data_IF_922367636883
#
_entry.id   IF_922367636883
#
_cell.length_a   1.000
_cell.length_b   1.000
_cell.length_c   1.000
_cell.angle_alpha   90.00
_cell.angle_beta   90.00
_cell.angle_gamma   90.00
#
_symmetry.space_group_name_H-M   'P 1'
#
loop_
_entity.id
_entity.type
_entity.pdbx_description
1 polymer ?
#
# COMPACT_ATOMS: atom_id res chain seq x y z
N UNK A 1 17.87 9.38 10.97
CA UNK A 1 18.68 9.44 12.29
C UNK A 1 18.49 8.06 13.16
N UNK A 2 19.87 7.48 13.09
CA UNK A 2 20.10 6.03 13.38
C UNK A 2 20.37 5.84 14.51
N UNK A 3 19.60 6.52 15.73
CA UNK A 3 19.49 6.23 17.49
C UNK A 3 18.80 4.20 18.00
N UNK A 4 19.92 3.84 18.49
CA UNK A 4 19.51 2.28 18.80
C UNK A 4 18.45 2.52 19.55
N UNK A 5 18.06 3.74 20.46
CA UNK A 5 16.67 3.40 21.08
C UNK A 5 15.24 3.97 19.85
N UNK A 6 15.52 4.17 18.86
CA UNK A 6 14.46 4.61 17.95
C UNK A 6 13.89 3.63 17.60
N UNK A 7 12.32 3.37 18.00
CA UNK A 7 11.90 1.98 17.65
C UNK A 7 10.99 2.65 16.08
N UNK A 8 11.76 1.62 15.30
CA UNK A 8 11.34 1.92 13.46
C UNK A 8 9.58 2.10 13.35
N UNK A 9 9.12 3.10 12.42
CA UNK A 9 8.43 3.35 12.23
C UNK A 9 7.76 2.99 10.81
N UNK A 10 6.65 2.55 10.52
CA UNK A 10 6.13 2.11 9.17
C UNK A 10 5.24 3.14 8.79
N UNK A 11 6.09 3.56 7.40
CA UNK A 11 4.70 4.10 6.44
C UNK A 11 3.98 3.34 5.29
N UNK A 12 2.75 2.83 5.61
CA UNK A 12 2.16 2.48 4.42
C UNK A 12 1.59 3.16 3.36
N UNK A 13 1.90 2.71 1.94
CA UNK A 13 1.28 3.70 0.94
C UNK A 13 -0.13 2.34 -0.14
N UNK A 14 -0.91 2.82 0.13
CA UNK A 14 -1.95 1.95 -0.83
C UNK A 14 -2.71 2.45 -1.77
N UNK A 15 -2.26 2.07 -2.96
CA UNK A 15 -2.71 1.86 -4.42
C UNK A 15 -4.46 1.78 -4.55
N UNK A 16 -5.00 2.64 -4.80
CA UNK A 16 -6.13 2.86 -5.44
C UNK A 16 -6.31 3.14 -6.70
N UNK A 17 -5.45 2.93 -7.77
CA UNK A 17 -5.78 2.76 -8.83
C UNK A 17 -5.88 1.91 -9.51
N UNK A 18 -7.11 1.87 -10.37
CA UNK A 18 -7.61 0.78 -11.28
C UNK A 18 -8.77 -0.25 -10.20
N UNK A 19 -8.95 0.50 -9.17
CA UNK A 19 -10.27 -0.10 -8.45
C UNK A 19 -11.67 0.58 -8.69
N UNK A 20 -12.63 -0.23 -9.00
CA UNK A 20 -13.90 -0.07 -9.65
C UNK A 20 -14.76 0.51 -8.30
N UNK A 21 -15.89 0.53 -8.47
CA UNK A 21 -16.84 0.98 -6.83
C UNK A 21 -17.26 -0.35 -6.99
N UNK A 22 -17.19 -1.46 -7.76
CA UNK A 22 -17.64 -2.45 -7.53
C UNK A 22 -16.84 -3.85 -6.50
N UNK A 23 -15.26 -3.30 -6.66
CA UNK A 23 -14.37 -3.84 -6.21
C UNK A 23 -14.72 -3.15 -4.63
N UNK A 24 -14.64 -2.17 -4.39
CA UNK A 24 -15.34 -1.97 -3.05
C UNK A 24 -15.74 -2.36 -2.25
N UNK A 25 -16.43 -3.43 -2.08
CA UNK A 25 -17.13 -4.24 -0.99
C UNK A 25 -17.00 -3.69 0.56
N UNK A 26 -18.04 -4.52 1.17
CA UNK A 26 -17.99 -4.53 2.89
C UNK A 26 -17.11 -5.42 3.22
N UNK A 27 -16.98 -6.44 2.30
CA UNK A 27 -15.75 -7.39 3.14
C UNK A 27 -14.48 -6.67 2.75
N UNK A 28 -14.11 -5.80 2.25
CA UNK A 28 -12.86 -5.11 1.87
C UNK A 28 -12.67 -4.08 2.71
N UNK A 29 -13.51 -3.19 3.23
CA UNK A 29 -13.83 -2.56 4.20
C UNK A 29 -13.74 -2.90 5.78
N UNK A 30 -14.51 -4.15 5.76
CA UNK A 30 -13.89 -4.93 7.34
C UNK A 30 -12.87 -5.25 7.57
N UNK A 31 -12.07 -5.87 6.47
CA UNK A 31 -10.52 -6.24 6.71
C UNK A 31 -9.90 -4.84 6.55
N UNK A 32 -10.20 -3.73 5.97
CA UNK A 32 -9.34 -2.58 6.46
C UNK A 32 -9.70 -1.86 7.84
N UNK A 33 -10.66 -1.98 8.47
CA UNK A 33 -11.44 -1.49 9.27
C UNK A 33 -10.56 -2.64 10.57
N UNK A 34 -10.35 -3.79 10.19
CA UNK A 34 -10.33 -4.83 11.35
C UNK A 34 -8.57 -4.56 11.50
N UNK A 35 -7.94 -4.46 10.51
CA UNK A 35 -6.35 -4.40 10.59
C UNK A 35 -5.48 -3.59 10.71
N UNK A 36 -7.06 -1.73 10.57
CA UNK A 36 -6.30 -0.76 11.34
C UNK A 36 -6.66 -1.04 12.98
N UNK A 37 -7.20 -1.87 13.53
CA UNK A 37 -8.07 -2.00 14.54
C UNK A 37 -6.61 -2.60 15.20
N UNK A 38 -6.37 -3.69 14.48
CA UNK A 38 -5.42 -4.48 15.11
C UNK A 38 -4.05 -3.27 15.01
N UNK A 39 -3.61 -2.71 14.12
CA UNK A 39 -2.31 -1.87 14.12
C UNK A 39 -2.49 -0.88 15.58
N UNK A 40 -3.62 -0.64 15.64
CA UNK A 40 -3.81 0.44 16.54
C UNK A 40 -3.43 0.09 18.04
N UNK A 41 -4.24 -1.68 18.23
CA UNK A 41 -4.65 -1.74 19.78
C UNK A 41 -2.95 -2.50 19.92
N UNK A 42 -2.11 -2.96 18.96
CA UNK A 42 -1.05 -3.69 19.72
C UNK A 42 0.14 -2.61 19.36
N UNK A 43 -0.10 -2.03 18.00
CA UNK A 43 1.29 -1.26 17.50
C UNK A 43 1.11 0.50 16.97
N UNK A 44 0.52 1.19 18.01
CA UNK A 44 -0.04 2.35 17.90
C UNK A 44 1.28 3.14 17.40
N UNK A 45 2.34 3.24 18.25
CA UNK A 45 3.67 3.75 18.56
C UNK A 45 4.69 3.54 17.42
N UNK A 46 4.21 2.30 16.17
CA UNK A 46 4.54 1.65 14.98
C UNK A 46 4.11 2.39 13.94
N UNK A 47 2.97 2.67 13.50
CA UNK A 47 2.37 3.34 12.78
C UNK A 47 3.06 5.21 12.49
N UNK A 48 3.44 5.47 11.48
CA UNK A 48 4.17 6.93 10.99
C UNK A 48 3.04 7.43 9.77
N UNK A 49 2.59 6.84 9.17
CA UNK A 49 1.58 7.36 7.98
C UNK A 49 1.14 6.53 7.37
N UNK A 50 -0.22 6.30 6.77
CA UNK A 50 -1.01 5.47 5.68
C UNK A 50 -1.20 6.49 4.48
N UNK A 51 -0.82 6.44 3.62
CA UNK A 51 -1.19 7.13 2.49
C UNK A 51 -1.74 6.19 1.48
N UNK A 52 -3.20 6.70 1.04
CA UNK A 52 -3.79 6.03 0.50
C UNK A 52 -3.79 6.71 -0.69
N UNK A 53 -3.47 6.84 -2.07
CA UNK A 53 -3.20 7.37 -3.41
C UNK A 53 -4.30 6.91 -4.68
N UNK A 54 -4.09 7.59 -5.62
CA UNK A 54 -4.89 7.26 -6.54
C UNK A 54 -6.04 6.88 -6.39
N UNK A 55 -7.21 7.53 -5.32
CA UNK A 55 -8.00 7.29 -5.22
C UNK A 55 -9.09 7.92 -5.77
N UNK A 56 -10.29 7.17 -6.49
CA UNK A 56 -11.07 8.11 -7.47
C UNK A 56 -12.33 9.70 -6.39
N UNK A 57 -12.90 10.27 -7.39
CA UNK A 57 -13.65 11.30 -6.74
C UNK A 57 -14.76 10.79 -5.27
N UNK A 58 -14.97 9.68 -5.90
CA UNK A 58 -16.61 9.54 -4.66
C UNK A 58 -15.65 9.11 -3.43
N UNK A 59 -14.68 8.50 -3.56
CA UNK A 59 -13.93 7.96 -2.12
C UNK A 59 -13.70 8.94 -1.17
N UNK A 60 -14.08 10.16 -1.03
CA UNK A 60 -14.61 11.26 -0.41
C UNK A 60 -15.57 10.56 0.76
N UNK A 61 -16.53 10.41 0.36
CA UNK A 61 -17.99 9.65 0.58
C UNK A 61 -17.72 8.55 1.81
N UNK A 62 -16.69 7.68 1.00
CA UNK A 62 -16.46 6.44 1.76
C UNK A 62 -15.92 6.79 2.95
N UNK A 63 -14.45 7.31 3.10
CA UNK A 63 -13.83 7.79 3.94
C UNK A 63 -15.03 8.81 5.05
N UNK A 64 -15.72 8.96 4.67
CA UNK A 64 -16.25 10.20 5.68
C UNK A 64 -17.02 9.19 6.61
N UNK A 65 -17.56 7.73 5.82
CA UNK A 65 -18.42 6.74 7.00
C UNK A 65 -17.16 5.88 7.81
N UNK A 66 -16.14 5.70 6.76
CA UNK A 66 -14.80 4.21 7.70
C UNK A 66 -14.24 5.65 8.70
N UNK A 67 -13.96 6.50 8.40
CA UNK A 67 -13.19 7.67 9.42
C UNK A 67 -13.36 7.91 10.79
N UNK A 68 -15.12 7.60 10.81
CA UNK A 68 -16.17 7.87 12.00
C UNK A 68 -15.95 6.62 12.61
N UNK A 69 -15.24 5.59 12.17
CA UNK A 69 -14.98 3.71 12.61
C UNK A 69 -13.61 3.70 12.84
N UNK A 70 -12.86 4.57 12.61
CA UNK A 70 -11.42 4.06 12.96
C UNK A 70 -11.42 5.03 13.97
N UNK A 71 -10.25 4.68 14.81
CA UNK A 71 -9.26 5.42 16.23
C UNK A 71 -9.07 6.91 15.86
N UNK A 72 -9.18 7.83 16.47
CA UNK A 72 -8.96 8.85 16.28
C UNK A 72 -6.99 9.32 15.76
N UNK A 73 -6.37 8.38 16.38
CA UNK A 73 -4.96 7.97 16.28
C UNK A 73 -4.66 7.37 14.84
N UNK A 74 -5.00 6.42 14.14
CA UNK A 74 -5.22 6.31 13.21
C UNK A 74 -5.68 7.30 11.64
N UNK A 75 -6.87 7.73 11.73
CA UNK A 75 -7.54 8.35 11.36
C UNK A 75 -6.62 10.28 11.28
N UNK A 76 -5.78 10.75 12.28
CA UNK A 76 -4.65 11.67 11.91
C UNK A 76 -3.61 11.13 11.29
N UNK A 77 -3.25 9.70 10.90
CA UNK A 77 -2.41 9.43 10.48
C UNK A 77 -2.63 8.90 8.99
N UNK A 78 -3.78 9.24 8.42
CA UNK A 78 -4.12 8.70 7.28
C UNK A 78 -4.18 10.27 6.29
N UNK A 79 -3.21 9.82 5.29
CA UNK A 79 -3.60 10.76 4.21
C UNK A 79 -3.74 10.43 2.89
N UNK A 80 -4.62 11.30 2.17
CA UNK A 80 -5.49 11.05 0.85
C UNK A 80 -5.37 11.83 -0.19
N UNK A 81 -4.74 11.18 -1.39
CA UNK A 81 -4.75 11.89 -2.76
C UNK A 81 -5.28 10.96 -3.70
N UNK A 82 -5.96 11.99 -4.51
CA UNK A 82 -6.06 11.80 -5.85
C UNK A 82 -5.06 11.12 -7.16
N UNK A 83 -5.82 11.23 -8.06
CA UNK A 83 -4.58 10.30 -9.23
C UNK A 83 -3.46 11.43 -9.57
N UNK A 84 -4.30 12.65 -9.94
CA UNK A 84 -3.72 14.05 -10.42
C UNK A 84 -2.48 14.47 -9.54
N UNK A 85 -2.48 14.12 -8.14
CA UNK A 85 -1.86 14.38 -7.17
C UNK A 85 -0.63 13.69 -5.91
N UNK A 86 -0.61 11.92 -6.58
CA UNK A 86 0.00 11.53 -5.74
C UNK A 86 1.61 11.66 -5.34
N UNK A 87 2.31 12.15 -6.93
CA UNK A 87 3.69 12.46 -6.22
C UNK A 87 3.74 13.63 -5.85
N UNK A 88 3.40 14.97 -5.38
CA UNK A 88 3.27 15.93 -5.00
C UNK A 88 3.05 15.39 -3.35
N UNK A 89 2.25 14.33 -3.08
CA UNK A 89 1.83 14.04 -2.01
C UNK A 89 3.11 13.05 -1.38
N UNK A 90 3.76 12.07 -2.14
CA UNK A 90 4.14 11.33 -1.58
C UNK A 90 5.95 12.50 -0.75
N UNK A 91 6.18 12.66 -2.22
CA UNK A 91 7.13 13.71 -2.01
C UNK A 91 7.08 14.65 -0.75
N UNK A 92 6.13 15.05 0.12
CA UNK A 92 6.21 15.54 1.41
C UNK A 92 6.69 14.71 2.26
N UNK A 93 7.18 13.74 2.59
CA UNK A 93 7.37 12.60 3.34
C UNK A 93 8.06 11.15 3.12
N UNK A 94 8.59 11.03 1.85
CA UNK A 94 9.44 10.13 0.97
C UNK A 94 10.39 11.03 0.67
N UNK A 95 11.67 10.90 0.54
CA UNK A 95 12.48 11.42 -0.70
C UNK A 95 12.51 11.07 -2.00
N UNK A 96 12.68 12.01 -2.82
CA UNK A 96 12.60 11.35 -4.33
C UNK A 96 13.01 10.02 -4.49
N UNK A 97 14.53 9.80 -4.13
CA UNK A 97 15.16 8.87 -5.01
C UNK A 97 14.99 7.34 -4.39
N UNK A 98 13.97 7.32 -3.49
CA UNK A 98 13.39 6.09 -2.74
C UNK A 98 12.00 5.76 -3.31
N UNK A 99 11.13 6.93 -3.72
CA UNK A 99 10.10 6.72 -4.55
C UNK A 99 10.47 5.92 -6.15
N UNK A 100 9.71 5.01 -6.25
CA UNK A 100 9.45 4.26 -7.51
C UNK A 100 8.76 5.01 -9.01
N UNK A 101 9.31 5.10 -9.96
CA UNK A 101 9.24 5.63 -11.71
C UNK A 101 7.60 6.11 -11.17
N UNK A 102 6.61 5.21 -10.72
CA UNK A 102 5.24 5.45 -10.87
C UNK A 102 4.26 5.96 -10.21
N UNK A 103 5.36 6.69 -8.78
CA UNK A 103 5.11 7.60 -8.22
C UNK A 103 5.85 8.67 -8.10
N UNK A 104 6.83 8.70 -8.79
CA UNK A 104 7.66 9.70 -9.15
C UNK A 104 8.67 9.60 -10.85
N UNK A 105 8.00 10.19 -11.59
CA UNK A 105 8.40 10.64 -12.83
C UNK A 105 9.85 10.33 -13.43
N UNK A 106 10.44 11.54 -12.40
CA UNK A 106 12.00 11.43 -12.35
C UNK A 106 13.14 10.65 -11.60
N UNK A 107 11.91 9.44 -11.24
CA UNK A 107 13.36 8.26 -10.32
C UNK A 107 13.26 7.30 -11.60
N UNK A 108 14.10 6.89 -11.56
CA UNK A 108 14.97 5.84 -11.66
C UNK A 108 14.46 4.24 -11.27
N UNK A 109 14.03 4.40 -10.05
CA UNK A 109 13.77 3.21 -9.67
C UNK A 109 12.66 3.04 -9.83
N UNK A 110 12.21 1.48 -10.43
CA UNK A 110 11.17 0.99 -10.45
C UNK A 110 10.65 -0.34 -9.22
N UNK A 111 9.45 -0.23 -9.24
CA UNK A 111 8.87 -1.02 -7.91
C UNK A 111 9.25 -2.56 -7.95
N UNK A 112 9.76 -3.03 -7.29
CA UNK A 112 10.09 -4.38 -6.63
C UNK A 112 11.68 -4.40 -7.41
N UNK A 113 12.86 -3.10 -7.57
CA UNK A 113 13.72 -3.06 -7.65
C UNK A 113 14.58 -2.46 -6.50
N UNK A 114 14.31 -2.06 -5.20
CA UNK A 114 15.08 -2.17 -4.06
C UNK A 114 15.53 -2.81 -3.58
N UNK A 115 16.78 -3.36 -3.20
CA UNK A 115 17.69 -4.19 -3.21
C UNK A 115 17.06 -5.48 -2.08
N UNK A 116 16.11 -4.62 -0.90
CA UNK A 116 15.10 -5.39 0.03
C UNK A 116 14.43 -6.25 -0.82
N UNK A 117 13.58 -5.77 -1.74
CA UNK A 117 12.51 -6.37 -2.36
C UNK A 117 13.45 -7.80 -3.14
N UNK A 118 14.13 -7.04 -3.81
CA UNK A 118 15.16 -8.10 -4.50
C UNK A 118 15.47 -9.62 -3.52
N UNK A 119 16.01 -8.92 -2.74
CA UNK A 119 16.40 -10.33 -1.26
C UNK A 119 15.36 -11.13 -0.99
N UNK A 120 13.84 -10.60 -0.89
CA UNK A 120 12.98 -10.72 -0.23
C UNK A 120 12.23 -12.10 -1.12
N UNK A 121 12.32 -11.55 -2.56
CA UNK A 121 11.71 -12.41 -3.58
C UNK A 121 12.70 -13.41 -3.97
N UNK A 122 14.16 -13.34 -3.08
CA UNK A 122 15.17 -14.61 -3.42
C UNK A 122 15.21 -15.52 -2.25
N UNK A 123 14.76 -15.18 -1.06
CA UNK A 123 14.21 -15.99 0.20
C UNK A 123 12.82 -16.39 -0.10
N UNK A 124 11.98 -16.03 -1.10
CA UNK A 124 10.60 -16.28 -1.32
C UNK A 124 10.94 -17.65 -1.91
N UNK A 125 11.52 -17.17 -3.31
CA UNK A 125 11.88 -18.47 -4.26
C UNK A 125 12.48 -19.78 -3.16
N UNK A 126 13.36 -19.48 -2.95
CA UNK A 126 14.27 -20.30 -2.27
C UNK A 126 13.45 -21.16 -1.19
N UNK A 127 12.37 -20.60 -0.41
CA UNK A 127 11.54 -21.12 0.42
C UNK A 127 10.57 -22.30 -0.40
N UNK A 128 10.25 -21.50 -1.31
CA UNK A 128 8.83 -22.62 -2.17
C UNK A 128 9.48 -23.78 -3.13
N UNK A 129 11.07 -23.43 -3.25
CA UNK A 129 11.54 -24.34 -4.57
C UNK A 129 11.95 -25.56 -2.69
N UNK A 130 12.32 -24.99 -1.16
CA UNK A 130 12.65 -25.93 -0.82
C UNK A 130 11.09 -26.95 -0.26
N UNK A 131 10.08 -26.12 0.01
CA UNK A 131 8.35 -27.07 -0.04
C UNK A 131 7.99 -27.60 -0.81
N UNK A 132 8.21 -27.68 -2.35
CA UNK A 132 7.82 -28.02 -3.10
C UNK A 132 6.39 -27.43 -3.69
N UNK A 133 6.58 -26.11 -3.34
CA UNK A 133 5.56 -25.08 -3.32
C UNK A 133 5.96 -24.24 -5.00
N UNK A 134 4.67 -24.79 -6.61
CA UNK A 134 4.88 -23.84 -7.66
C UNK A 134 4.38 -22.70 -7.20
N UNK A 135 5.43 -21.36 -7.82
CA UNK A 135 5.31 -20.25 -7.49
C UNK A 135 3.93 -19.99 -8.51
N UNK A 136 2.55 -19.30 -8.04
CA UNK A 136 1.71 -19.18 -8.43
C UNK A 136 1.98 -17.62 -8.97
N UNK A 137 2.45 -18.21 -10.43
CA UNK A 137 2.58 -16.72 -11.47
C UNK A 137 1.06 -15.87 -11.88
N UNK A 138 0.20 -14.95 -11.67
CA UNK A 138 -0.81 -14.70 -12.27
C UNK A 138 -0.86 -14.71 -13.63
N UNK A 139 -1.84 -15.37 -13.84
CA UNK A 139 -2.61 -15.71 -14.76
C UNK A 139 -3.14 -13.97 -15.99
N UNK A 140 -2.34 -13.63 -16.67
CA UNK A 140 -2.95 -12.67 -17.32
C UNK A 140 -3.51 -12.81 -18.69
N UNK A 141 -4.48 -12.29 -18.49
CA UNK A 141 -5.39 -12.81 -19.81
C UNK A 141 -4.98 -13.03 -20.64
N UNK A 142 -6.11 -14.15 -21.52
CA UNK A 142 -5.74 -13.79 -23.14
C UNK A 142 -7.18 -14.11 -23.66
N UNK A 143 -7.29 -13.00 -24.32
CA UNK A 143 -8.61 -13.04 -25.43
C UNK A 143 -8.53 -14.18 -26.67
N UNK A 144 -9.41 -14.36 -27.06
CA UNK A 144 -9.50 -14.79 -28.37
C UNK A 144 -11.05 -16.09 -28.14
N UNK A 145 -11.74 -15.75 -28.76
CA UNK A 145 -11.69 -15.71 -30.27
C UNK A 145 -12.79 -17.42 -30.78
N UNK A 146 -13.91 -17.44 -30.90
CA UNK A 146 -14.52 -18.65 -31.27
C UNK A 146 -15.96 -18.43 -32.14
N UNK A 147 -15.48 -18.34 -33.41
CA UNK A 147 -17.28 -18.76 -33.99
C UNK A 147 -18.59 -17.40 -34.23
#
# INVERSE_FOLDING_TARGET
DPSPDRVPRVMSVVDFGGLKMGDLTKDVFKFLLTASEVLDNYFPERIHRICIINVPFYFSGIWSGISSMLPKTITEKVIIAGSGKVNECLLKYIDADQLPKEFNPESSLKLGDYPADIRLHHLISSNNDLAGLETVTSRGGGGGGGE
#
